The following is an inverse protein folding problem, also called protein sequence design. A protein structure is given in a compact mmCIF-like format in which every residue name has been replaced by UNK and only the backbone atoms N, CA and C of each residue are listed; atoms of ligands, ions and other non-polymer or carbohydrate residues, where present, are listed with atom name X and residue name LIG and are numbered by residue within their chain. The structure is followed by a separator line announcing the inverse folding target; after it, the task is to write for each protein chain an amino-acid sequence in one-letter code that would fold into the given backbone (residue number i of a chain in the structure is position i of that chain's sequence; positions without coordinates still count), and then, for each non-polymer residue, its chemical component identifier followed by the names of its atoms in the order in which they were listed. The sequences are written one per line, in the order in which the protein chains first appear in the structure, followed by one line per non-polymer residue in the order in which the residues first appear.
data_IF_838655116460
#
_entry.id   IF_838655116460
#
_cell.length_a   1.000
_cell.length_b   1.000
_cell.length_c   1.000
_cell.angle_alpha   90.00
_cell.angle_beta   90.00
_cell.angle_gamma   90.00
#
_symmetry.space_group_name_H-M   'P 1'
#
loop_
_entity.id
_entity.type
_entity.pdbx_description
1 polymer ?
#
# COMPACT_ATOMS: atom_id res chain seq x y z
N UNK A 1 6.05 -5.38 -19.42
CA UNK A 1 5.59 -5.23 -18.58
C UNK A 1 5.71 -5.03 -17.26
N UNK A 2 6.87 -4.24 -16.87
CA UNK A 2 7.61 -4.16 -15.07
C UNK A 2 6.64 -4.04 -14.30
N UNK A 3 7.10 -4.85 -12.75
CA UNK A 3 6.13 -5.14 -11.90
C UNK A 3 6.91 -4.21 -10.71
N UNK A 4 6.65 -3.18 -9.94
CA UNK A 4 7.42 -2.91 -8.64
C UNK A 4 7.06 -3.55 -7.56
N UNK A 5 7.79 -4.52 -6.95
CA UNK A 5 7.74 -4.89 -5.54
C UNK A 5 9.07 -4.91 -4.27
N UNK A 6 7.93 -4.44 -3.25
CA UNK A 6 8.95 -4.15 -1.78
C UNK A 6 8.31 -4.97 -1.16
N UNK A 7 9.22 -5.35 -0.07
CA UNK A 7 8.31 -5.87 0.92
C UNK A 7 9.15 -4.99 2.32
N UNK A 8 8.28 -4.85 2.92
CA UNK A 8 7.83 -3.61 4.28
C UNK A 8 7.66 -4.62 5.23
N UNK A 9 7.96 -3.83 6.77
CA UNK A 9 7.42 -3.98 8.16
C UNK A 9 7.52 -2.84 9.04
N UNK A 10 6.51 -2.85 9.54
CA UNK A 10 6.23 -1.99 10.98
C UNK A 10 6.44 -2.35 12.02
N UNK A 11 6.99 -1.84 12.55
CA UNK A 11 7.81 -2.19 14.17
C UNK A 11 6.63 -1.66 14.82
N UNK A 12 6.85 -2.38 16.04
CA UNK A 12 5.52 -2.69 17.15
C UNK A 12 5.36 -0.92 18.09
N UNK A 13 6.72 -0.66 18.24
CA UNK A 13 6.97 0.48 18.41
C UNK A 13 6.29 1.72 17.90
N UNK A 14 5.85 1.71 16.46
CA UNK A 14 5.43 2.90 15.56
C UNK A 14 4.55 3.91 16.33
N UNK A 15 4.28 4.74 15.94
CA UNK A 15 3.26 5.83 16.33
C UNK A 15 2.24 5.69 15.77
N UNK A 16 2.04 4.91 14.99
CA UNK A 16 0.82 4.68 14.24
C UNK A 16 -0.36 3.63 15.00
N UNK A 17 0.36 3.28 16.21
CA UNK A 17 -0.33 2.35 17.00
C UNK A 17 -0.99 2.76 18.69
N UNK A 18 -0.63 4.20 18.37
CA UNK A 18 -0.95 5.03 19.23
C UNK A 18 -2.43 5.30 19.24
N UNK A 19 -3.14 4.54 19.95
CA UNK A 19 -4.56 4.56 19.99
C UNK A 19 -5.30 3.63 18.68
N UNK A 20 -4.47 2.90 18.41
CA UNK A 20 -4.89 1.49 17.43
C UNK A 20 -4.44 -0.01 17.78
N UNK A 21 -5.02 -0.52 18.39
CA UNK A 21 -6.51 -0.64 19.36
C UNK A 21 -5.71 -1.04 20.38
N UNK A 22 -6.04 -0.09 21.77
CA UNK A 22 -5.70 -0.94 23.06
C UNK A 22 -6.12 -2.48 23.74
N UNK A 23 -5.08 -3.14 23.39
CA UNK A 23 -4.81 -4.54 24.04
C UNK A 23 -5.04 -5.65 21.95
N UNK A 24 -4.99 -5.39 20.89
CA UNK A 24 -5.05 -5.48 19.62
C UNK A 24 -4.73 -4.65 18.59
N UNK A 25 -3.77 -4.26 18.45
CA UNK A 25 -3.11 -3.17 17.28
C UNK A 25 -2.93 -3.76 16.09
N UNK A 26 -3.37 -3.43 15.17
CA UNK A 26 -3.76 -3.25 13.53
C UNK A 26 -3.16 -2.43 13.47
N UNK A 27 -2.79 -2.55 11.99
CA UNK A 27 -2.12 -1.27 10.93
C UNK A 27 -2.97 -0.44 10.29
N UNK A 28 -2.88 1.00 10.50
CA UNK A 28 -3.95 1.80 10.36
C UNK A 28 -4.15 1.45 8.77
N UNK A 29 -4.88 1.13 8.00
CA UNK A 29 -4.82 1.14 5.86
C UNK A 29 -4.63 2.56 5.71
N UNK A 30 -4.36 3.39 6.08
CA UNK A 30 -3.97 4.88 5.02
C UNK A 30 -2.14 4.53 5.92
N UNK A 31 -1.98 3.77 6.62
CA UNK A 31 -0.26 3.76 6.69
C UNK A 31 -0.06 2.98 5.31
N UNK A 32 -0.68 1.97 5.31
CA UNK A 32 -0.51 0.81 3.49
C UNK A 32 -0.77 1.46 2.70
N UNK A 33 -1.48 2.46 2.59
CA UNK A 33 -1.71 3.40 1.70
C UNK A 33 -0.91 4.58 1.08
N UNK A 34 0.29 4.37 2.37
CA UNK A 34 1.25 5.51 1.96
C UNK A 34 2.70 4.72 2.16
N UNK A 35 3.08 3.70 1.93
CA UNK A 35 3.96 2.85 1.38
C UNK A 35 3.19 2.67 -0.14
N UNK A 36 2.41 2.15 -0.40
CA UNK A 36 1.64 2.18 -1.99
C UNK A 36 2.29 3.39 -2.36
N UNK A 37 1.68 4.26 -1.92
CA UNK A 37 2.07 5.82 -2.57
C UNK A 37 3.33 6.22 -2.63
N UNK A 38 4.39 6.20 -1.76
CA UNK A 38 5.92 6.29 -1.86
C UNK A 38 6.42 5.33 -2.81
N UNK A 39 6.38 3.89 -2.90
CA UNK A 39 6.46 3.15 -3.78
C UNK A 39 6.31 2.96 -5.27
N UNK A 40 5.43 3.95 -5.53
CA UNK A 40 4.80 4.32 -6.88
C UNK A 40 5.68 5.59 -7.21
N UNK A 41 5.70 6.43 -6.39
CA UNK A 41 6.83 7.51 -6.32
C UNK A 41 8.15 7.17 -6.59
N UNK A 42 8.24 6.39 -6.24
CA UNK A 42 9.93 5.65 -6.24
C UNK A 42 9.88 4.86 -8.21
N UNK A 43 8.80 4.34 -8.48
CA UNK A 43 8.79 3.61 -9.81
C UNK A 43 8.60 4.63 -10.68
N UNK A 44 7.42 5.33 -10.92
CA UNK A 44 7.19 6.32 -11.83
C UNK A 44 7.05 8.24 -11.40
N UNK A 45 8.17 8.64 -10.97
CA UNK A 45 8.70 9.80 -10.57
C UNK A 45 7.76 11.17 -10.81
N UNK A 46 7.64 10.70 -12.27
CA UNK A 46 6.93 11.81 -12.99
C UNK A 46 6.00 12.13 -12.86
N UNK A 47 5.11 10.94 -12.45
CA UNK A 47 3.34 10.84 -12.24
C UNK A 47 2.99 11.15 -10.44
N UNK A 48 2.01 11.84 -10.55
CA UNK A 48 1.02 12.20 -9.26
C UNK A 48 -0.05 11.14 -8.97
N UNK A 49 -0.45 10.64 -7.95
CA UNK A 49 -1.95 10.22 -7.89
C UNK A 49 -2.60 10.90 -7.89
N UNK A 50 -4.14 10.89 -8.76
CA UNK A 50 -5.09 12.09 -8.81
C UNK A 50 -6.38 11.42 -8.44
N UNK A 51 -5.99 10.05 -7.89
CA UNK A 51 -7.53 9.53 -6.81
C UNK A 51 -7.14 7.83 -6.86
N UNK A 52 -7.67 7.46 -5.65
CA UNK A 52 -8.02 6.20 -5.22
C UNK A 52 -9.10 6.02 -5.92
N UNK A 53 -9.14 4.52 -7.51
CA UNK A 53 -10.41 4.70 -8.09
C UNK A 53 -10.79 3.26 -7.05
N UNK A 54 -10.32 2.79 -6.22
CA UNK A 54 -11.09 1.70 -5.50
C UNK A 54 -9.88 1.09 -4.43
N UNK A 55 -10.71 1.31 -3.29
CA UNK A 55 -9.41 0.19 -1.92
C UNK A 55 -10.54 -0.36 -1.80
N UNK A 56 -9.67 -2.28 -1.00
CA UNK A 56 -10.52 -2.80 -0.67
C UNK A 56 -9.37 -3.63 0.53
N UNK A 57 -9.54 -3.15 2.31
CA UNK A 57 -9.38 -3.93 3.24
C UNK A 57 -9.75 -5.22 3.22
N UNK A 58 -8.71 -6.36 3.27
CA UNK A 58 -9.29 -7.46 3.20
C UNK A 58 -9.08 -8.43 4.17
N UNK A 59 -8.04 -8.03 5.12
CA UNK A 59 -7.52 -8.81 6.21
C UNK A 59 -6.86 -7.70 7.05
N UNK A 60 -7.16 -7.75 8.59
CA UNK A 60 -5.96 -6.98 9.43
C UNK A 60 -4.38 -7.69 8.88
N UNK A 61 -3.68 -6.23 9.51
CA UNK A 61 -2.37 -6.37 9.18
C UNK A 61 -2.22 -6.26 10.75
N UNK A 62 -1.07 -7.07 11.54
CA UNK A 62 -0.43 -6.51 13.01
C UNK A 62 0.79 -5.95 12.53
N UNK A 63 1.49 -5.41 13.37
CA UNK A 63 2.27 -5.22 14.27
C UNK A 63 3.79 -6.35 13.87
N UNK A 64 5.17 -5.96 13.56
CA UNK A 64 5.84 -6.93 13.14
C UNK A 64 5.22 -8.26 11.91
N UNK A 65 4.39 -7.66 11.75
CA UNK A 65 4.38 -8.52 10.41
C UNK A 65 4.48 -8.32 9.07
N UNK A 66 5.45 -9.12 8.41
CA UNK A 66 5.99 -8.78 6.83
C UNK A 66 4.96 -8.60 6.07
N UNK A 67 4.86 -7.55 4.87
CA UNK A 67 4.05 -7.57 3.64
C UNK A 67 4.75 -6.96 2.66
N UNK A 68 4.04 -7.19 1.52
CA UNK A 68 4.91 -6.97 0.17
C UNK A 68 4.09 -6.40 -0.66
N UNK A 69 3.87 -5.16 -0.90
CA UNK A 69 3.66 -4.29 -1.55
C UNK A 69 4.13 -4.19 -3.56
N UNK A 70 2.94 -4.88 -4.13
CA UNK A 70 3.19 -5.27 -5.76
C UNK A 70 2.49 -3.69 -6.09
N UNK A 71 3.31 -3.19 -7.58
CA UNK A 71 2.23 -2.20 -8.08
C UNK A 71 2.92 -3.18 -9.49
N UNK A 72 1.52 -2.52 -10.40
CA UNK A 72 1.61 -3.20 -11.84
C UNK A 72 0.85 -2.15 -12.68
N UNK A 73 1.06 -2.34 -14.28
CA UNK A 73 0.31 -1.37 -14.74
C UNK A 73 -0.90 -1.72 -15.23
N UNK A 74 -1.85 -0.81 -15.07
CA UNK A 74 -3.47 -1.20 -15.53
C UNK A 74 -3.56 -0.62 -16.40
N UNK A 75 -4.80 -0.10 -16.89
CA UNK A 75 -5.75 0.29 -18.18
C UNK A 75 -4.90 1.17 -18.22
N UNK A 76 -4.72 1.93 -19.39
CA UNK A 76 -4.30 3.39 -19.40
C UNK A 76 -3.53 3.82 -18.30
N UNK A 77 -3.71 4.74 -17.45
CA UNK A 77 -3.32 5.62 -16.37
C UNK A 77 -3.23 5.26 -15.24
N UNK A 78 -3.72 3.77 -15.07
CA UNK A 78 -4.20 2.72 -13.83
C UNK A 78 -2.91 1.92 -13.54
N UNK A 79 -2.42 2.52 -12.16
CA UNK A 79 -1.59 1.00 -11.43
C UNK A 79 -2.52 0.61 -9.96
N UNK A 80 -2.27 -0.47 -10.28
CA UNK A 80 -3.14 -1.54 -9.57
C UNK A 80 -2.09 -1.25 -8.13
N UNK A 81 -2.18 -1.55 -7.53
CA UNK A 81 -1.72 -2.22 -6.15
C UNK A 81 -2.22 -3.30 -5.10
N UNK A 82 -1.72 -4.49 -4.72
CA UNK A 82 -2.16 -5.47 -4.32
C UNK A 82 -0.75 -5.42 -2.65
N UNK A 83 -1.38 -5.24 -1.38
CA UNK A 83 -0.75 -6.15 -0.52
C UNK A 83 -0.65 -7.44 0.26
N UNK A 84 0.69 -7.88 0.32
CA UNK A 84 0.45 -9.42 0.71
C UNK A 84 1.17 -9.39 1.97
N UNK A 85 0.43 -10.53 3.48
CA UNK A 85 1.51 -10.59 4.26
C UNK A 85 1.01 -12.51 4.04
N UNK A 86 2.48 -12.61 3.48
CA UNK A 86 2.97 -14.28 3.29
C UNK A 86 1.83 -14.34 1.96
N UNK A 87 1.03 -15.47 1.35
CA UNK A 87 -0.21 -15.62 0.31
C UNK A 87 -1.43 -15.17 0.81
N UNK A 88 -1.86 -14.50 1.59
CA UNK A 88 -2.68 -13.79 2.60
C UNK A 88 -2.81 -12.47 1.59
N UNK A 89 -3.65 -11.72 0.66
CA UNK A 89 -3.79 -10.42 0.21
C UNK A 89 -4.84 -9.63 1.61
N UNK A 90 -3.79 -8.89 2.18
CA UNK A 90 -4.54 -7.54 3.25
C UNK A 90 -5.40 -6.59 2.18
N UNK A 91 -4.62 -5.68 1.72
CA UNK A 91 -5.40 -4.80 0.49
C UNK A 91 -5.17 -5.09 -0.88
N UNK A 92 -6.08 -4.65 -1.37
CA UNK A 92 -6.02 -4.46 -2.78
C UNK A 92 -6.86 -2.93 -3.49
N UNK A 93 -6.01 -2.65 -4.12
CA UNK A 93 -6.85 -1.58 -5.22
C UNK A 93 -6.03 -0.86 -6.33
N UNK A 94 -6.45 0.45 -7.03
CA UNK A 94 -6.05 1.21 -7.97
C UNK A 94 -5.90 2.44 -7.88
N UNK A 95 -5.18 3.05 -8.23
CA UNK A 95 -4.36 4.69 -7.82
C UNK A 95 -4.95 4.97 -9.66
N UNK A 96 -5.34 5.95 -9.93
CA UNK A 96 -5.29 6.93 -11.38
C UNK A 96 -3.94 7.86 -10.84
N UNK A 97 -3.69 7.78 -12.27
CA UNK A 97 -2.24 8.77 -12.46
C UNK A 97 -2.50 10.03 -13.17
N UNK A 98 -1.67 11.09 -13.23
CA UNK A 98 -1.55 12.05 -14.02
C UNK A 98 -0.22 12.26 -14.28
N UNK A 99 0.31 12.72 -15.23
CA UNK A 99 1.76 13.41 -15.15
C UNK A 99 2.27 14.40 -14.10
N UNK A 100 3.42 14.99 -13.49
CA UNK A 100 3.58 16.07 -12.83
C UNK A 100 3.79 16.76 -14.14
N UNK A 101 3.30 18.15 -13.50
CA UNK A 101 3.52 19.41 -14.34
C UNK A 101 4.17 20.27 -13.84
#
# INVERSE_FOLDING_TARGET
MSNMIQQYCIAANHPCFAGHFPGNPIVPGVVILDYARDLLQQWQPNCRIKTITQVKFLQPLHPEQAFTITLSQGAANSIKFVCSCGERRIVTGAFLTESRS
#
